data_IF_378139018111
#
_entry.id   IF_378139018111
#
_cell.length_a   1.000
_cell.length_b   1.000
_cell.length_c   1.000
_cell.angle_alpha   90.00
_cell.angle_beta   90.00
_cell.angle_gamma   90.00
#
_symmetry.space_group_name_H-M   'P 1'
#
loop_
_entity.id
_entity.type
_entity.pdbx_description
1 polymer ?
#
# COMPACT_ATOMS: atom_id res chain seq x y z
N UNK A 1 -4.69 -35.77 1.27
CA UNK A 1 -3.43 -35.18 1.38
C UNK A 1 -4.11 -35.40 3.03
N UNK A 2 -2.74 -35.89 3.79
CA UNK A 2 -2.61 -36.44 5.33
C UNK A 2 -1.93 -34.90 5.87
N UNK A 3 -2.46 -34.08 7.16
CA UNK A 3 -1.86 -33.28 7.88
C UNK A 3 -0.16 -33.28 8.04
N UNK A 4 0.06 -34.53 8.06
CA UNK A 4 1.25 -35.40 7.79
C UNK A 4 1.83 -35.17 7.37
N UNK A 5 1.77 -34.83 5.99
CA UNK A 5 2.35 -34.84 4.81
C UNK A 5 2.24 -33.46 4.37
N UNK A 6 1.90 -32.06 4.73
CA UNK A 6 1.34 -30.89 4.74
C UNK A 6 2.37 -29.85 4.91
N UNK A 7 3.62 -29.58 3.88
CA UNK A 7 4.94 -28.55 4.30
C UNK A 7 4.12 -27.23 4.84
N UNK A 8 4.03 -26.95 5.91
CA UNK A 8 3.12 -25.43 5.75
C UNK A 8 4.52 -24.34 5.23
N UNK A 9 5.38 -24.57 5.63
CA UNK A 9 6.81 -23.26 5.32
C UNK A 9 6.98 -23.29 3.65
N UNK A 10 6.07 -24.42 2.90
CA UNK A 10 6.03 -24.47 1.28
C UNK A 10 4.94 -23.71 0.73
N UNK A 11 3.67 -23.77 1.86
CA UNK A 11 2.76 -23.42 1.28
C UNK A 11 2.40 -21.71 0.53
N UNK A 12 1.54 -21.72 -0.13
CA UNK A 12 1.87 -19.97 -1.10
C UNK A 12 1.33 -19.26 0.13
N UNK A 13 0.55 -19.02 1.03
CA UNK A 13 -0.35 -17.84 2.03
C UNK A 13 1.22 -17.89 3.25
N UNK A 14 1.57 -19.33 3.47
CA UNK A 14 2.79 -18.84 4.56
C UNK A 14 4.04 -18.26 3.78
N UNK A 15 4.54 -18.09 2.58
CA UNK A 15 5.67 -18.15 1.85
C UNK A 15 5.28 -16.11 1.37
N UNK A 16 3.76 -16.14 1.18
CA UNK A 16 3.36 -14.46 0.70
C UNK A 16 3.21 -13.85 2.24
N UNK A 17 2.58 -14.00 3.21
CA UNK A 17 3.01 -13.84 5.03
C UNK A 17 4.31 -13.41 5.10
N UNK A 18 4.86 -14.12 4.41
CA UNK A 18 6.25 -14.37 5.29
C UNK A 18 7.17 -12.67 4.54
N UNK A 19 7.11 -13.19 2.97
CA UNK A 19 7.68 -11.75 1.66
C UNK A 19 7.40 -10.19 2.65
N UNK A 20 5.94 -10.56 2.73
CA UNK A 20 5.44 -9.54 2.98
C UNK A 20 5.82 -8.69 4.33
N UNK A 21 5.96 -9.61 5.19
CA UNK A 21 7.13 -8.93 6.90
C UNK A 21 7.94 -8.62 6.25
N UNK A 22 8.50 -9.92 5.54
CA UNK A 22 10.46 -9.00 5.24
C UNK A 22 10.43 -7.85 4.19
N UNK A 23 10.09 -7.46 3.46
CA UNK A 23 9.52 -6.49 2.30
C UNK A 23 9.38 -5.36 3.23
N UNK A 24 8.31 -5.20 4.35
CA UNK A 24 7.88 -4.25 5.46
C UNK A 24 8.80 -3.80 6.13
N UNK A 25 9.66 -4.35 6.97
CA UNK A 25 11.17 -4.42 7.47
C UNK A 25 12.18 -3.39 6.77
N UNK A 26 11.76 -3.53 5.48
CA UNK A 26 12.66 -2.20 4.86
C UNK A 26 12.12 -1.10 4.57
N UNK A 27 10.75 -0.90 5.32
CA UNK A 27 9.72 0.38 4.88
C UNK A 27 9.64 1.25 6.37
N UNK A 28 11.07 1.83 5.82
CA UNK A 28 11.13 2.94 7.22
C UNK A 28 10.69 4.30 6.57
N UNK A 29 9.64 4.51 6.99
CA UNK A 29 8.84 6.01 6.42
C UNK A 29 9.62 7.52 7.62
N UNK A 30 10.12 6.57 8.56
CA UNK A 30 10.30 7.61 9.95
C UNK A 30 11.26 8.45 9.29
N UNK A 31 12.25 8.40 8.33
CA UNK A 31 13.67 9.23 7.86
C UNK A 31 12.76 10.28 7.28
N UNK A 32 11.45 10.27 6.56
CA UNK A 32 11.14 11.54 5.92
C UNK A 32 11.37 12.82 6.87
N UNK A 33 11.91 13.65 6.43
CA UNK A 33 12.04 14.78 6.79
C UNK A 33 11.39 15.73 5.57
N UNK A 34 10.60 16.96 6.02
CA UNK A 34 10.37 17.40 7.19
C UNK A 34 9.31 16.40 8.57
N UNK A 35 8.32 16.15 7.87
CA UNK A 35 7.41 14.67 8.31
C UNK A 35 7.81 13.61 8.46
N UNK A 36 7.62 12.79 9.43
CA UNK A 36 7.80 11.69 9.70
C UNK A 36 5.84 11.56 9.39
N UNK A 37 6.18 9.82 8.65
CA UNK A 37 4.96 9.48 8.79
C UNK A 37 5.17 7.98 9.13
N UNK A 38 4.00 7.19 9.60
CA UNK A 38 3.92 5.49 9.60
C UNK A 38 3.77 5.06 8.66
N UNK A 39 3.89 3.47 8.62
CA UNK A 39 3.75 2.87 7.37
C UNK A 39 2.19 2.73 6.90
N UNK A 40 1.02 2.92 8.08
CA UNK A 40 0.14 3.05 7.01
C UNK A 40 -0.47 4.44 6.73
N UNK A 41 0.02 5.82 7.13
CA UNK A 41 0.03 6.51 6.40
C UNK A 41 0.78 6.65 4.92
N UNK A 42 2.26 6.29 5.04
CA UNK A 42 2.64 6.08 3.51
C UNK A 42 1.81 5.05 2.71
N UNK A 43 1.19 4.06 2.96
CA UNK A 43 0.39 3.29 2.21
C UNK A 43 -0.89 4.36 1.74
N UNK A 44 -1.87 4.75 2.21
CA UNK A 44 -2.79 5.90 2.14
C UNK A 44 -2.07 7.04 1.33
N UNK A 45 -0.91 7.70 1.84
CA UNK A 45 -0.28 8.81 0.61
C UNK A 45 -0.34 8.10 -0.39
N UNK A 46 0.68 7.24 -0.66
CA UNK A 46 1.25 6.21 -2.04
C UNK A 46 -0.84 6.41 -2.83
N UNK A 47 -1.44 5.49 -2.17
CA UNK A 47 -2.96 5.19 -3.00
C UNK A 47 -3.71 6.22 -3.54
N UNK A 48 -3.28 7.48 -2.33
CA UNK A 48 -4.08 8.68 -2.85
C UNK A 48 -3.07 9.34 -3.74
N UNK A 49 -2.47 9.62 -3.99
CA UNK A 49 -1.42 10.13 -4.93
C UNK A 49 -1.62 9.04 -6.64
N UNK A 50 -1.65 8.39 -6.33
CA UNK A 50 -1.25 7.21 -7.81
C UNK A 50 -3.18 7.81 -8.63
N UNK A 51 -4.39 7.56 -7.29
CA UNK A 51 -5.38 7.53 -7.88
C UNK A 51 -5.76 9.38 -8.01
N UNK A 52 -4.97 10.17 -7.81
CA UNK A 52 -5.07 12.03 -7.63
C UNK A 52 -6.57 11.78 -6.85
N UNK A 53 -7.71 11.14 -6.68
CA UNK A 53 -8.56 11.26 -6.12
C UNK A 53 -9.55 10.23 -5.21
N UNK A 54 -9.75 9.90 -4.22
CA UNK A 54 -9.86 8.47 -4.00
C UNK A 54 -11.40 8.86 -2.71
N UNK A 55 -12.41 8.02 -2.81
CA UNK A 55 -13.32 8.20 -1.56
C UNK A 55 -12.55 8.09 -0.41
N UNK A 56 -13.26 8.32 0.74
CA UNK A 56 -12.48 8.17 2.38
C UNK A 56 -12.77 6.43 2.09
N UNK A 57 -13.94 6.19 1.65
CA UNK A 57 -14.37 4.52 1.65
C UNK A 57 -13.53 3.57 0.69
N UNK A 58 -12.85 4.07 -0.15
CA UNK A 58 -11.98 3.48 -0.97
C UNK A 58 -10.20 3.08 -0.54
N UNK A 59 -10.06 4.30 0.01
CA UNK A 59 -8.68 4.08 0.75
C UNK A 59 -8.12 3.33 2.01
N UNK A 60 -8.97 2.55 2.97
CA UNK A 60 -8.60 1.47 3.26
C UNK A 60 -7.90 0.10 2.48
N UNK A 61 -9.32 -0.14 1.85
CA UNK A 61 -9.14 -1.00 0.74
C UNK A 61 -7.69 -0.96 0.19
N UNK A 62 -7.93 0.17 -0.90
CA UNK A 62 -6.82 0.10 -1.89
C UNK A 62 -5.47 0.36 -1.17
N UNK A 63 -5.55 0.92 -0.09
CA UNK A 63 -4.33 1.33 0.93
C UNK A 63 -3.72 -0.24 1.70
N UNK A 64 -4.40 -1.43 1.59
CA UNK A 64 -4.26 -2.95 2.12
C UNK A 64 -4.56 -2.83 3.27
N UNK A 65 -5.43 -2.15 4.03
CA UNK A 65 -5.79 -1.67 5.65
C UNK A 65 -6.89 -1.92 5.58
N UNK A 66 -7.32 -2.44 7.62
CA UNK A 66 -8.20 -2.74 7.94
C UNK A 66 -9.10 -0.90 7.79
N UNK A 67 -10.11 -1.15 7.64
CA UNK A 67 -10.76 0.10 8.01
C UNK A 67 -10.39 1.04 9.19
N UNK A 68 -10.17 0.32 10.68
CA UNK A 68 -9.78 1.35 11.78
C UNK A 68 -8.19 2.09 11.27
N UNK A 69 -7.56 0.92 11.08
CA UNK A 69 -6.15 1.84 9.87
C UNK A 69 -6.26 2.57 9.58
N UNK A 70 -7.17 2.25 8.22
CA UNK A 70 -7.40 3.55 7.07
C UNK A 70 -7.93 5.04 7.55
N UNK A 71 -8.55 5.16 8.41
CA UNK A 71 -9.32 6.16 9.03
C UNK A 71 -8.38 6.68 10.05
N UNK A 72 -7.59 6.00 10.90
CA UNK A 72 -6.61 6.62 11.81
C UNK A 72 -5.29 7.38 10.88
N UNK A 73 -5.14 6.95 9.34
CA UNK A 73 -3.93 7.24 8.50
C UNK A 73 -4.43 8.26 8.25
N UNK A 74 -5.93 8.15 7.50
CA UNK A 74 -6.44 9.92 7.07
C UNK A 74 -6.56 10.67 7.61
N UNK A 75 -7.42 10.14 8.98
CA UNK A 75 -7.22 11.92 10.08
C UNK A 75 -5.42 12.24 10.52
N UNK A 76 -5.20 11.29 10.61
CA UNK A 76 -3.64 12.06 10.81
C UNK A 76 -2.53 12.70 9.74
N UNK A 77 -3.06 12.38 8.25
CA UNK A 77 -2.33 12.60 7.11
C UNK A 77 -2.86 14.94 7.10
N UNK A 78 -4.78 14.27 7.24
CA UNK A 78 -4.99 15.81 7.09
C UNK A 78 -4.98 16.66 8.41
N UNK A 79 -4.34 15.79 9.24
CA UNK A 79 -3.50 17.02 10.51
C UNK A 79 -2.35 17.04 9.89
N UNK A 80 -1.80 16.69 9.46
CA UNK A 80 -0.66 16.97 9.20
C UNK A 80 -0.30 17.95 7.75
N UNK A 81 -1.54 18.31 7.28
CA UNK A 81 -1.70 19.01 6.06
C UNK A 81 -1.18 18.20 4.81
N UNK A 82 -1.14 17.06 5.06
CA UNK A 82 -0.52 16.18 3.38
C UNK A 82 -1.67 15.43 2.80
N UNK A 83 -3.13 15.65 2.96
CA UNK A 83 -4.07 15.28 2.31
C UNK A 83 -5.25 16.58 2.78
N UNK A 84 -6.09 16.54 1.82
CA UNK A 84 -7.23 17.29 1.93
C UNK A 84 -8.55 16.69 1.62
N UNK A 85 -9.71 17.12 2.57
CA UNK A 85 -10.93 16.35 2.67
C UNK A 85 -11.67 17.35 1.65
N UNK A 86 -12.32 17.00 0.79
CA UNK A 86 -13.66 17.68 0.01
C UNK A 86 -15.06 17.02 0.17
N UNK A 87 -16.15 17.56 0.40
CA UNK A 87 -17.17 17.21 0.85
C UNK A 87 -17.61 16.56 -1.04
N UNK A 88 -18.29 15.50 -1.72
CA UNK A 88 -18.64 15.59 -2.89
C UNK A 88 -19.56 16.58 -2.71
N UNK A 89 -19.87 16.91 -4.25
CA UNK A 89 -21.35 17.63 -4.29
C UNK A 89 -22.64 17.05 -4.71
N UNK A 90 -22.54 15.54 -4.88
CA UNK A 90 -23.49 14.82 -5.22
C UNK A 90 -23.94 14.36 -3.62
N UNK A 91 -23.45 13.75 -2.79
CA UNK A 91 -23.37 13.37 -1.59
C UNK A 91 -22.78 14.18 -0.52
N UNK A 92 -23.55 15.07 0.46
CA UNK A 92 -22.88 15.15 1.68
C UNK A 92 -22.23 14.69 2.62
N UNK A 93 -22.50 13.34 2.10
CA UNK A 93 -22.28 12.66 3.57
C UNK A 93 -20.59 11.51 3.29
N UNK A 94 -20.63 12.13 1.86
CA UNK A 94 -19.45 11.35 1.30
C UNK A 94 -17.94 12.23 0.79
N UNK A 95 -17.13 11.99 0.89
CA UNK A 95 -15.80 12.79 0.89
C UNK A 95 -14.63 12.28 -0.26
N UNK A 96 -14.04 13.12 -0.84
CA UNK A 96 -13.26 12.87 -1.41
C UNK A 96 -11.71 12.88 -0.92
N UNK A 97 -10.52 12.66 -0.62
CA UNK A 97 -9.23 13.10 -0.34
C UNK A 97 -8.19 12.61 -1.74
N UNK A 98 -7.28 14.28 -1.77
CA UNK A 98 -6.44 14.78 -2.50
C UNK A 98 -5.68 15.00 -1.77
N UNK A 99 -4.08 14.96 -2.49
CA UNK A 99 -2.51 15.79 -2.02
C UNK A 99 -2.98 17.02 -2.10
N UNK A 100 -2.97 17.47 -0.55
CA UNK A 100 -2.06 19.30 -0.58
C UNK A 100 -0.62 19.39 -1.86
N UNK A 101 -0.27 20.52 -1.98
CA UNK A 101 1.08 21.07 -2.56
C UNK A 101 2.07 20.28 -1.81
N UNK A 102 2.19 20.14 0.07
CA UNK A 102 3.04 19.40 0.80
C UNK A 102 3.07 17.93 0.83
N UNK A 103 1.74 17.42 0.85
CA UNK A 103 1.75 16.08 0.18
C UNK A 103 2.15 15.82 -1.03
N UNK A 104 1.74 16.35 -2.09
CA UNK A 104 2.78 16.10 -3.19
C UNK A 104 4.21 15.68 -3.19
N UNK A 105 5.01 16.59 -2.56
CA UNK A 105 6.50 16.14 -2.12
C UNK A 105 6.48 15.15 -1.46
N UNK A 106 6.08 14.91 -0.41
CA UNK A 106 6.44 13.84 0.33
C UNK A 106 5.73 12.75 -0.40
N UNK A 107 4.82 12.67 -1.20
CA UNK A 107 4.30 11.76 -2.07
C UNK A 107 5.30 10.88 -2.71
N UNK A 108 6.26 12.01 -3.45
CA UNK A 108 7.65 12.04 -4.15
C UNK A 108 8.66 10.91 -3.42
N UNK A 109 8.79 11.17 -2.23
CA UNK A 109 9.67 10.57 -1.33
C UNK A 109 9.12 9.09 -0.99
N UNK A 110 7.91 8.82 -0.83
CA UNK A 110 6.99 7.88 -0.93
C UNK A 110 7.53 6.74 -1.48
N UNK A 111 6.83 7.34 -2.79
CA UNK A 111 7.44 6.60 -4.11
C UNK A 111 8.84 6.30 -4.40
N UNK A 112 9.81 7.22 -4.41
CA UNK A 112 11.36 6.89 -4.08
C UNK A 112 11.22 5.50 -3.03
N UNK A 113 11.22 5.44 -1.96
CA UNK A 113 11.44 4.71 -0.81
C UNK A 113 10.69 3.20 -1.53
N UNK A 114 9.29 3.25 -2.16
CA UNK A 114 8.47 1.75 -2.55
C UNK A 114 9.45 1.81 -3.94
N UNK A 115 9.90 2.33 -4.43
CA UNK A 115 10.81 1.96 -6.04
C UNK A 115 12.08 1.21 -5.55
N UNK A 116 12.64 1.71 -4.72
CA UNK A 116 13.96 1.15 -3.30
C UNK A 116 13.87 -0.30 -3.09
N UNK A 117 12.56 -0.38 -2.08
CA UNK A 117 12.29 -1.91 -1.97
C UNK A 117 11.82 -2.36 -2.71
N UNK A 118 10.72 -2.05 -3.90
CA UNK A 118 11.48 -3.08 -4.58
C UNK A 118 12.13 -4.07 -5.67
N UNK A 119 13.50 -2.43 -5.78
CA UNK A 119 14.58 -2.55 -6.41
C UNK A 119 15.34 -3.94 -5.68
N UNK A 120 15.20 -3.59 -4.27
CA UNK A 120 15.96 -4.43 -3.04
C UNK A 120 15.74 -5.99 -3.48
N UNK A 121 14.31 -6.36 -3.20
CA UNK A 121 13.38 -7.34 -3.11
C UNK A 121 13.53 -8.33 -4.41
N UNK A 122 13.52 -7.28 -5.59
CA UNK A 122 13.58 -8.14 -7.24
C UNK A 122 15.57 -8.30 -7.48
N UNK A 123 16.08 -8.01 -6.69
CA UNK A 123 17.13 -7.61 -6.78
C UNK A 123 18.58 -9.00 -7.53
N UNK A 124 17.43 -10.41 -6.84
CA UNK A 124 17.95 -11.57 -7.30
C UNK A 124 17.39 -12.04 -8.58
N UNK A 125 16.36 -11.72 -9.11
CA UNK A 125 15.78 -11.68 -10.28
C UNK A 125 16.31 -11.35 -11.53
N UNK A 126 16.10 -12.11 -13.01
CA UNK A 126 16.19 -11.15 -14.32
C UNK A 126 14.99 -10.57 -14.08
N UNK A 127 15.15 -9.63 -15.66
CA UNK A 127 13.85 -8.81 -15.86
C UNK A 127 12.86 -9.74 -16.56
N UNK A 128 12.97 -10.97 -16.70
CA UNK A 128 12.40 -12.07 -17.38
C UNK A 128 11.24 -12.83 -15.85
N UNK A 129 12.23 -12.77 -15.10
CA UNK A 129 11.37 -13.29 -13.71
C UNK A 129 10.96 -12.01 -12.93
N UNK A 130 11.45 -11.20 -13.19
CA UNK A 130 10.24 -10.24 -12.49
C UNK A 130 8.94 -9.98 -12.93
N UNK A 131 8.87 -9.95 -14.43
CA UNK A 131 7.70 -9.91 -15.31
C UNK A 131 7.03 -11.25 -15.03
N UNK A 132 7.51 -12.23 -14.78
CA UNK A 132 6.77 -13.53 -14.47
C UNK A 132 6.41 -13.27 -13.19
N UNK A 133 6.61 -13.12 -12.39
CA UNK A 133 6.44 -13.44 -10.78
C UNK A 133 4.94 -12.23 -10.53
N UNK A 134 5.04 -10.96 -11.52
CA UNK A 134 4.25 -10.35 -11.11
C UNK A 134 3.02 -10.66 -12.23
N UNK A 135 3.40 -11.49 -13.15
CA UNK A 135 2.11 -11.87 -13.81
C UNK A 135 1.14 -12.58 -13.21
N UNK A 136 2.63 -13.61 -12.39
CA UNK A 136 1.47 -15.01 -11.50
C UNK A 136 0.81 -14.70 -10.53
N UNK A 137 1.15 -13.05 -9.94
CA UNK A 137 0.49 -12.49 -8.53
C UNK A 137 -0.39 -12.08 -9.07
N UNK A 138 -0.41 -11.25 -10.43
CA UNK A 138 -1.72 -10.73 -11.15
C UNK A 138 -3.28 -12.11 -11.37
N UNK A 139 -2.63 -12.77 -11.76
CA UNK A 139 -3.92 -14.42 -11.86
C UNK A 139 -3.69 -14.76 -10.52
N UNK A 140 -3.18 -15.09 -9.77
CA UNK A 140 -3.66 -15.46 -8.09
C UNK A 140 -4.43 -14.77 -8.25
N UNK A 141 -4.78 -13.07 -7.93
CA UNK A 141 -5.49 -12.09 -7.19
C UNK A 141 -6.98 -12.15 -8.13
N UNK A 142 -7.01 -11.86 -9.63
CA UNK A 142 -8.16 -12.20 -10.25
C UNK A 142 -8.66 -13.37 -10.04
N UNK A 143 -8.17 -14.99 -9.93
CA UNK A 143 -8.85 -15.97 -9.31
C UNK A 143 -9.28 -15.99 -8.41
N UNK A 144 -9.10 -15.05 -7.22
CA UNK A 144 -9.31 -14.99 -5.56
C UNK A 144 -11.07 -13.49 -6.24
N UNK A 145 -10.53 -12.45 -6.76
CA UNK A 145 -11.61 -11.83 -6.87
C UNK A 145 -12.53 -12.27 -7.28
N UNK A 146 -12.82 -13.29 -8.42
CA UNK A 146 -14.07 -13.95 -9.15
C UNK A 146 -14.94 -15.43 -8.33
N UNK A 147 -14.07 -15.65 -7.53
CA UNK A 147 -14.78 -16.61 -6.46
C UNK A 147 -15.36 -16.16 -5.26
#
# INVERSE_FOLDING_TARGET
>A
MSADSFNLENSLTYKLHSLAKLIDRHADYTDLEPVRISSAEGRVLAVIGFNKVLSVVQVAKKANLDKSQGSRAVVSLVDKGLIEKRQQKQDARAFDLSLTEKGKQVYEEVVALIMHRNDIAMKTLSAEEQQNLLNLVNKIQHNLENN
#
